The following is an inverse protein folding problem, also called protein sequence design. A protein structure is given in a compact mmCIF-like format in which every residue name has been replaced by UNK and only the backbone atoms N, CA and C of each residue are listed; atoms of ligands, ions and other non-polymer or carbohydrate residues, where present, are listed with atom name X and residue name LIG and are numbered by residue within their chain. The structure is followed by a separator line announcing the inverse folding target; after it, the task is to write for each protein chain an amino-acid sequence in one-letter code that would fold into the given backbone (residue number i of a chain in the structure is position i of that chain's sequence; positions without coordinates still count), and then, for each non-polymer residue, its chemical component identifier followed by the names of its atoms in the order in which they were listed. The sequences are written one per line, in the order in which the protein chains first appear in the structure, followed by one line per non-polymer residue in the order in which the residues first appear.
data_IF_851003039073
#
_entry.id   IF_851003039073
#
_cell.length_a   1.000
_cell.length_b   1.000
_cell.length_c   1.000
_cell.angle_alpha   90.00
_cell.angle_beta   90.00
_cell.angle_gamma   90.00
#
_symmetry.space_group_name_H-M   'P 1'
#
loop_
_entity.id
_entity.type
_entity.pdbx_description
1 polymer ?
#
# COMPACT_ATOMS: atom_id res chain seq x y z
N UNK A 1 -27.72 -12.73 -15.41
CA UNK A 1 -27.68 -12.06 -14.29
C UNK A 1 -26.97 -11.03 -13.79
N UNK A 2 -27.81 -10.05 -13.50
CA UNK A 2 -26.77 -9.05 -13.18
C UNK A 2 -26.83 -8.96 -11.73
N UNK A 3 -25.62 -8.40 -11.13
CA UNK A 3 -25.44 -8.89 -9.33
C UNK A 3 -25.79 -7.63 -8.47
N UNK A 4 -25.79 -6.48 -9.14
CA UNK A 4 -26.05 -5.37 -8.41
C UNK A 4 -26.88 -4.03 -9.53
N UNK A 5 -27.77 -3.12 -8.50
CA UNK A 5 -28.78 -2.23 -8.72
C UNK A 5 -27.37 -1.17 -8.56
N UNK A 6 -26.79 -0.77 -8.16
CA UNK A 6 -26.12 0.35 -7.50
C UNK A 6 -24.55 0.41 -6.89
N UNK A 7 -23.98 1.16 -7.04
CA UNK A 7 -22.37 1.25 -6.04
C UNK A 7 -22.52 2.57 -6.35
N UNK A 8 -21.37 2.83 -4.36
CA UNK A 8 -20.52 4.10 -4.14
C UNK A 8 -19.75 3.94 -3.60
N UNK A 9 -18.44 4.16 -4.79
CA UNK A 9 -17.61 4.11 -4.67
C UNK A 9 -16.30 5.23 -3.84
N UNK A 10 -15.88 4.96 -2.76
CA UNK A 10 -14.96 6.09 -2.40
C UNK A 10 -13.72 6.44 -2.82
N UNK A 11 -13.26 7.46 -3.05
CA UNK A 11 -11.98 7.36 -4.22
C UNK A 11 -12.02 7.64 -5.25
N UNK A 12 -13.47 7.16 -5.83
CA UNK A 12 -13.87 6.86 -7.46
C UNK A 12 -13.34 5.37 -7.65
N UNK A 13 -13.17 5.41 -9.25
CA UNK A 13 -12.32 4.41 -9.73
C UNK A 13 -10.92 3.89 -9.19
N UNK A 14 -11.02 2.69 -8.65
CA UNK A 14 -10.20 1.78 -7.66
C UNK A 14 -9.28 0.45 -8.52
N UNK A 15 -10.12 0.53 -10.24
CA UNK A 15 -9.49 -0.99 -10.33
C UNK A 15 -7.95 -0.49 -10.68
N UNK A 16 -7.42 -1.87 -10.41
CA UNK A 16 -5.58 -1.30 -10.75
C UNK A 16 -5.41 -1.08 -11.99
N UNK A 17 -4.28 -0.72 -12.45
CA UNK A 17 -3.40 -0.48 -13.55
C UNK A 17 -2.33 -0.75 -13.32
N UNK A 18 -2.47 -2.81 -13.41
CA UNK A 18 -1.32 -3.52 -12.56
C UNK A 18 -0.34 -3.37 -14.22
N UNK A 19 -0.56 -3.09 -15.15
CA UNK A 19 0.22 -2.64 -16.51
C UNK A 19 0.91 -2.33 -16.52
N UNK A 20 0.79 -0.45 -16.06
CA UNK A 20 0.79 0.41 -15.76
C UNK A 20 2.05 1.04 -14.22
N UNK A 21 1.56 -0.18 -13.08
CA UNK A 21 2.05 0.10 -11.78
C UNK A 21 3.92 0.34 -11.76
N UNK A 22 4.23 0.23 -12.77
CA UNK A 22 5.69 0.29 -12.39
C UNK A 22 6.73 1.91 -12.88
N UNK A 23 5.16 2.64 -13.65
CA UNK A 23 5.01 4.03 -13.98
C UNK A 23 5.54 5.05 -12.77
N UNK A 24 6.75 5.83 -12.61
CA UNK A 24 6.39 6.74 -11.31
C UNK A 24 5.86 8.01 -10.98
N UNK A 25 5.43 7.96 -10.08
CA UNK A 25 4.02 8.73 -9.83
C UNK A 25 4.94 10.27 -9.81
N UNK A 26 4.69 11.39 -9.37
CA UNK A 26 5.71 12.59 -8.59
C UNK A 26 5.67 12.37 -7.31
N UNK A 27 6.80 12.65 -6.85
CA UNK A 27 7.60 11.84 -5.82
C UNK A 27 6.96 12.49 -4.54
N UNK A 28 6.05 13.56 -4.12
CA UNK A 28 5.39 14.11 -3.19
C UNK A 28 4.14 13.11 -3.27
N UNK A 29 3.37 12.27 -4.13
CA UNK A 29 2.74 11.16 -4.07
C UNK A 29 2.89 10.17 -3.69
N UNK A 30 3.95 9.49 -3.82
CA UNK A 30 4.92 8.78 -3.76
C UNK A 30 6.06 8.82 -2.44
N UNK A 31 5.37 9.31 -1.55
CA UNK A 31 6.06 9.62 -0.54
C UNK A 31 5.12 8.74 0.76
N UNK A 32 3.45 8.89 -0.07
CA UNK A 32 2.08 8.49 0.59
C UNK A 32 2.09 7.14 0.17
N UNK A 33 3.22 6.40 -0.25
CA UNK A 33 3.27 5.12 -1.03
C UNK A 33 4.10 4.06 -0.18
N UNK A 34 4.64 4.36 0.86
CA UNK A 34 6.14 4.47 1.12
C UNK A 34 5.80 2.52 1.69
N UNK A 35 4.79 2.27 2.48
CA UNK A 35 4.33 1.16 2.66
C UNK A 35 4.15 -0.09 1.13
N UNK A 36 3.70 0.39 0.06
CA UNK A 36 4.10 -0.51 -1.43
C UNK A 36 5.39 -0.93 -1.24
N UNK A 37 6.23 -0.21 -1.15
CA UNK A 37 7.49 -0.34 -1.57
C UNK A 37 8.60 -0.66 -0.14
N UNK A 38 8.28 -0.34 0.96
CA UNK A 38 8.25 -1.54 2.15
C UNK A 38 8.05 -3.16 1.99
N UNK A 39 6.63 -3.28 1.71
CA UNK A 39 6.71 -4.82 1.52
C UNK A 39 6.83 -5.35 0.18
N UNK A 40 7.89 -4.81 -0.86
CA UNK A 40 8.18 -5.66 -1.77
C UNK A 40 10.07 -6.29 -1.17
N UNK A 41 9.85 -6.23 0.14
CA UNK A 41 11.20 -6.87 0.45
C UNK A 41 10.78 -7.42 2.13
N UNK A 42 11.93 -8.43 2.05
CA UNK A 42 11.66 -9.77 2.75
C UNK A 42 12.09 -9.14 4.74
N UNK A 43 12.69 -7.65 5.03
CA UNK A 43 12.57 -6.80 6.03
C UNK A 43 11.00 -6.31 6.36
N UNK A 44 10.63 -6.07 4.76
CA UNK A 44 9.06 -5.34 5.10
C UNK A 44 7.82 -6.15 5.39
N UNK A 45 8.05 -7.58 4.91
CA UNK A 45 6.62 -8.69 5.40
C UNK A 45 7.70 -8.94 7.25
N UNK A 46 8.53 -9.23 7.61
CA UNK A 46 8.88 -9.71 8.48
C UNK A 46 8.31 -8.14 10.07
N UNK A 47 8.54 -7.06 9.03
CA UNK A 47 8.51 -5.81 9.79
C UNK A 47 6.73 -6.00 10.36
N UNK A 48 5.69 -6.42 8.69
CA UNK A 48 4.69 -6.48 9.30
C UNK A 48 4.02 -7.63 9.96
N UNK A 49 4.85 -8.31 10.05
CA UNK A 49 4.45 -9.55 11.10
C UNK A 49 4.69 -8.83 12.49
N UNK A 50 5.74 -8.36 12.50
CA UNK A 50 6.35 -8.09 13.97
C UNK A 50 5.26 -6.82 14.91
N UNK A 51 5.78 -6.01 13.92
CA UNK A 51 5.11 -4.56 13.65
C UNK A 51 3.24 -4.27 13.57
N UNK A 52 2.56 -5.33 12.94
CA UNK A 52 0.97 -5.17 12.58
C UNK A 52 0.23 -3.87 13.26
N UNK A 53 0.03 -3.99 14.52
CA UNK A 53 -0.09 -2.87 15.13
C UNK A 53 0.33 -1.22 14.94
N UNK A 54 1.64 -1.03 14.98
CA UNK A 54 1.85 -0.01 14.90
C UNK A 54 1.89 0.33 13.51
N UNK A 55 2.06 -0.17 12.19
CA UNK A 55 2.04 -0.38 10.86
C UNK A 55 0.35 0.36 10.49
N UNK A 56 -0.36 -0.36 11.23
CA UNK A 56 -2.09 0.01 10.87
C UNK A 56 -2.61 1.01 11.88
N UNK A 57 -1.57 1.60 13.07
CA UNK A 57 -1.74 3.25 13.56
C UNK A 57 -1.23 4.34 12.69
N UNK A 58 -0.11 3.75 12.71
CA UNK A 58 0.58 4.97 11.28
C UNK A 58 -0.52 5.09 10.24
N UNK A 59 -0.77 4.34 9.60
CA UNK A 59 -1.69 4.03 8.06
C UNK A 59 -3.01 4.93 8.85
N UNK A 60 -3.68 4.64 9.60
CA UNK A 60 -4.77 5.63 10.37
C UNK A 60 -4.26 6.76 10.20
N UNK A 61 -3.68 7.14 10.74
CA UNK A 61 -3.08 8.92 10.72
C UNK A 61 -2.72 9.59 9.64
N UNK A 62 -2.05 8.46 9.12
CA UNK A 62 -1.58 9.44 7.72
C UNK A 62 -2.44 9.05 6.53
N UNK A 63 -3.72 8.08 6.57
CA UNK A 63 -4.93 8.53 5.63
C UNK A 63 -5.81 9.62 6.30
N UNK A 64 -5.76 9.68 7.74
CA UNK A 64 -6.94 10.71 7.97
C UNK A 64 -6.65 12.00 9.31
N UNK A 65 -5.80 12.45 8.74
CA UNK A 65 -4.50 13.22 9.34
C UNK A 65 -5.53 14.61 9.78
N UNK A 66 -6.48 14.49 9.38
CA UNK A 66 -7.89 15.65 10.64
C UNK A 66 -9.00 14.58 11.64
N UNK A 67 -8.89 13.56 11.58
CA UNK A 67 -9.74 12.92 12.20
C UNK A 67 -8.73 12.71 13.48
N UNK A 68 -9.57 13.22 14.69
CA UNK A 68 -8.89 12.77 15.96
C UNK A 68 -9.20 11.45 16.22
N UNK A 69 -9.45 10.43 15.76
CA UNK A 69 -9.97 9.00 17.19
C UNK A 69 -9.19 8.99 17.95
N UNK A 70 -10.24 8.21 19.14
CA UNK A 70 -9.51 7.68 20.15
C UNK A 70 -8.84 6.44 20.69
N UNK A 71 -7.55 6.29 21.14
CA UNK A 71 -7.07 5.10 21.52
C UNK A 71 -8.32 3.80 21.67
N UNK A 72 -8.86 3.91 22.61
CA UNK A 72 -10.19 2.78 22.91
C UNK A 72 -10.53 2.57 20.98
N UNK A 73 -10.87 3.38 20.06
CA UNK A 73 -11.69 3.02 18.99
C UNK A 73 -10.36 2.76 18.15
N UNK A 74 -8.83 2.85 17.80
CA UNK A 74 -8.30 2.10 16.93
C UNK A 74 -8.05 0.60 18.27
N UNK A 75 -8.09 0.49 19.19
CA UNK A 75 -7.78 -0.91 19.85
C UNK A 75 -9.05 -1.76 19.68
N UNK A 76 -10.10 -0.96 19.48
CA UNK A 76 -11.51 -1.56 19.55
C UNK A 76 -12.30 -2.50 17.60
N UNK A 77 -10.36 -1.69 16.76
CA UNK A 77 -10.98 -2.69 15.34
C UNK A 77 -9.44 -3.25 16.05
N UNK A 78 -8.39 -3.37 16.54
CA UNK A 78 -7.21 -4.56 16.13
C UNK A 78 -7.38 -5.75 16.47
N UNK A 79 -8.68 -6.61 16.56
CA UNK A 79 -8.60 -8.10 16.97
C UNK A 79 -8.31 -8.36 15.49
N UNK A 80 -8.78 -7.78 14.36
CA UNK A 80 -8.69 -7.53 12.82
C UNK A 80 -7.36 -7.75 12.35
N UNK A 81 -6.36 -6.99 13.21
CA UNK A 81 -5.00 -7.49 12.56
C UNK A 81 -4.58 -8.80 13.22
N UNK A 82 -5.09 -9.44 14.32
CA UNK A 82 -4.61 -10.33 14.86
C UNK A 82 -4.77 -11.80 14.12
N UNK A 83 -5.31 -11.84 12.80
CA UNK A 83 -6.12 -12.61 11.99
C UNK A 83 -4.60 -13.53 11.69
N UNK A 84 -4.42 -14.25 11.14
CA UNK A 84 -2.84 -15.20 11.18
C UNK A 84 -2.52 -15.29 9.39
N UNK A 85 -3.79 -14.83 9.12
CA UNK A 85 -3.26 -14.49 7.74
C UNK A 85 -3.02 -12.98 6.87
N UNK A 86 -2.89 -11.96 7.84
CA UNK A 86 -3.40 -11.00 7.97
C UNK A 86 -1.81 -10.48 7.11
N UNK A 87 -0.53 -10.66 7.28
CA UNK A 87 0.17 -10.55 7.10
C UNK A 87 0.55 -10.41 5.50
N UNK A 88 0.09 -11.89 5.57
CA UNK A 88 0.46 -12.90 4.20
C UNK A 88 -0.41 -12.31 3.29
N UNK A 89 -1.74 -12.10 3.46
CA UNK A 89 -2.57 -11.25 2.63
C UNK A 89 -2.36 -9.45 2.33
N UNK A 90 -1.85 -9.12 3.33
CA UNK A 90 -1.45 -7.90 2.87
C UNK A 90 -0.34 -7.36 2.00
N UNK A 91 1.19 -8.49 2.30
CA UNK A 91 2.07 -8.13 1.60
C UNK A 91 2.00 -9.01 0.49
N UNK A 92 1.13 -10.16 0.10
CA UNK A 92 0.80 -10.20 -1.08
C UNK A 92 0.07 -9.46 -2.60
N UNK A 93 -1.35 -8.50 -1.24
CA UNK A 93 -1.47 -7.59 -2.30
C UNK A 93 -0.74 -6.32 -2.93
N UNK A 94 0.14 -6.33 -2.20
CA UNK A 94 1.05 -5.16 -2.76
C UNK A 94 1.90 -5.03 -3.52
N UNK A 95 2.65 -6.62 -3.39
CA UNK A 95 3.84 -7.35 -4.19
C UNK A 95 3.26 -7.43 -5.18
N UNK A 96 1.81 -7.80 -5.61
CA UNK A 96 0.38 -7.87 -6.96
C UNK A 96 0.17 -6.92 -7.49
N UNK A 97 0.45 -5.86 -6.13
CA UNK A 97 0.11 -4.24 -7.37
C UNK A 97 0.95 -3.79 -7.71
N UNK A 98 2.18 -3.99 -7.42
CA UNK A 98 3.89 -3.78 -8.11
C UNK A 98 4.07 -4.66 -9.03
N UNK A 99 3.63 -5.79 -9.24
CA UNK A 99 3.80 -6.56 -10.45
C UNK A 99 5.49 -7.79 -9.28
N UNK A 100 5.60 -7.41 -8.05
CA UNK A 100 6.93 -7.86 -7.74
C UNK A 100 7.79 -6.68 -8.10
N UNK A 101 9.03 -5.69 -7.78
CA UNK A 101 9.88 -5.01 -8.05
C UNK A 101 10.84 -6.04 -8.56
N UNK A 102 10.60 -6.08 -10.03
CA UNK A 102 11.83 -6.97 -10.46
C UNK A 102 13.03 -5.94 -10.00
N UNK A 103 14.19 -7.13 -9.59
CA UNK A 103 15.71 -6.93 -9.40
C UNK A 103 15.98 -6.31 -10.99
N UNK A 104 16.32 -4.93 -10.47
CA UNK A 104 16.51 -3.98 -11.60
C UNK A 104 17.23 -4.42 -13.03
N UNK A 105 15.96 -4.20 -13.94
CA UNK A 105 16.33 -4.82 -15.09
C UNK A 105 17.37 -3.49 -15.92
N UNK A 106 18.86 -3.38 -15.76
CA UNK A 106 19.64 -2.29 -16.65
C UNK A 106 19.30 -1.05 -16.81
N UNK A 107 19.63 -0.32 -15.88
CA UNK A 107 20.26 1.44 -15.79
C UNK A 107 20.57 2.05 -17.48
N UNK A 108 19.56 1.63 -18.08
CA UNK A 108 20.16 2.36 -19.60
C UNK A 108 19.54 4.17 -19.07
N UNK A 109 20.46 4.80 -18.92
CA UNK A 109 20.57 6.27 -18.74
C UNK A 109 19.69 7.01 -20.10
N UNK A 110 18.92 7.64 -19.16
CA UNK A 110 18.06 8.28 -20.33
C UNK A 110 19.31 9.54 -20.47
N UNK A 111 19.50 9.30 -21.69
CA UNK A 111 20.93 11.09 -22.28
C UNK A 111 20.14 11.78 -22.07
N UNK A 112 20.10 12.97 -20.81
CA UNK A 112 19.90 13.98 -21.21
C UNK A 112 20.99 14.69 -21.88
N UNK A 113 20.36 15.89 -22.94
CA UNK A 113 21.29 16.65 -23.74
C UNK A 113 21.83 17.32 -22.76
N UNK A 114 23.11 17.18 -23.20
CA UNK A 114 24.00 18.30 -22.63
C UNK A 114 23.96 19.66 -23.46
N UNK A 115 23.97 20.71 -22.79
CA UNK A 115 23.51 22.31 -23.05
C UNK A 115 23.84 22.60 -24.61
#
# INVERSE_FOLDING_TARGET
MERHDLLVSVSGYLIQDIANSNLPAPARAERGFWFQFYFQTERGSAGLDAHRWDTAEIMWHDNSPTWTFGKALFEGSAPSFDNPDYSDVVVHFYRHRRRGIPATPNSRRASLPRQ
#
